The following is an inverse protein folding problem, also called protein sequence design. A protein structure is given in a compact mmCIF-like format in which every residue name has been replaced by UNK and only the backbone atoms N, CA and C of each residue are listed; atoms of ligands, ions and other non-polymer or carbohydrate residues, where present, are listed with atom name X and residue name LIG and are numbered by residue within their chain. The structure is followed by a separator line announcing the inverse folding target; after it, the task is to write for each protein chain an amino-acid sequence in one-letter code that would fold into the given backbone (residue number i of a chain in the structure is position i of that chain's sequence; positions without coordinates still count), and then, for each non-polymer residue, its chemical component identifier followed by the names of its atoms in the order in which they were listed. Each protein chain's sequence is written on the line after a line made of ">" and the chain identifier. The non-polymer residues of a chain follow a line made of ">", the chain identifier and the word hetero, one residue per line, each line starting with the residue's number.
data_IF_227714943167
#
_entry.id   IF_227714943167
#
_cell.length_a   1.000
_cell.length_b   1.000
_cell.length_c   1.000
_cell.angle_alpha   90.00
_cell.angle_beta   90.00
_cell.angle_gamma   90.00
#
_symmetry.space_group_name_H-M   'P 1'
#
loop_
_entity.id
_entity.type
_entity.pdbx_description
1 polymer ?
#
# COMPACT_ATOMS: atom_id res chain seq x y z
N UNK A 1 -1.40 -22.39 23.51
CA UNK A 1 -0.70 -20.80 23.21
C UNK A 1 -2.01 -20.21 23.12
N UNK A 2 -3.44 -20.35 22.76
CA UNK A 2 -4.54 -19.37 23.07
C UNK A 2 -4.63 -19.34 24.78
N UNK A 3 -4.49 -20.35 25.59
CA UNK A 3 -4.94 -20.52 26.72
C UNK A 3 -3.59 -19.40 27.82
N UNK A 4 -2.43 -19.55 27.57
CA UNK A 4 -1.33 -18.67 27.81
C UNK A 4 -0.99 -17.63 27.44
N UNK A 5 -1.18 -17.07 26.15
CA UNK A 5 -0.98 -15.74 25.66
C UNK A 5 -2.20 -14.66 25.58
N UNK A 6 -3.41 -15.68 26.12
CA UNK A 6 -4.57 -14.43 25.54
C UNK A 6 -5.14 -14.54 24.03
N UNK A 7 -6.74 -16.09 23.78
CA UNK A 7 -6.98 -15.80 22.30
C UNK A 7 -7.35 -14.58 21.69
N UNK A 8 -7.92 -13.75 22.28
CA UNK A 8 -7.33 -12.21 20.95
C UNK A 8 -6.48 -11.84 20.84
N UNK A 9 -4.99 -12.14 21.71
CA UNK A 9 -3.72 -11.31 20.87
C UNK A 9 -3.60 -12.55 19.98
N UNK A 10 -3.78 -13.72 20.31
CA UNK A 10 -3.08 -14.24 19.56
C UNK A 10 -3.79 -14.32 17.77
N UNK A 11 -5.22 -14.37 17.69
CA UNK A 11 -6.05 -13.87 16.73
C UNK A 11 -5.78 -12.95 15.83
N UNK A 12 -5.66 -11.93 17.00
CA UNK A 12 -4.59 -10.49 15.96
C UNK A 12 -3.65 -10.67 15.28
N UNK A 13 -2.39 -10.96 15.81
CA UNK A 13 -1.31 -11.45 15.29
C UNK A 13 -1.59 -12.19 14.33
N UNK A 14 -2.35 -13.76 13.87
CA UNK A 14 -2.73 -14.41 12.90
C UNK A 14 -3.54 -13.65 11.70
N UNK A 15 -4.49 -12.79 12.20
CA UNK A 15 -5.29 -12.37 11.59
C UNK A 15 -4.38 -11.29 10.50
N UNK A 16 -3.15 -10.55 10.81
CA UNK A 16 -2.39 -9.32 10.26
C UNK A 16 -1.22 -10.39 9.52
N UNK A 17 -1.07 -11.16 9.97
CA UNK A 17 0.35 -12.44 9.19
C UNK A 17 -0.65 -12.95 7.96
N UNK A 18 -2.09 -13.31 8.19
CA UNK A 18 -2.76 -13.50 6.97
C UNK A 18 -3.30 -12.85 6.48
N UNK A 19 -3.81 -11.35 6.44
CA UNK A 19 -3.66 -10.16 5.42
C UNK A 19 -2.05 -10.12 5.18
N UNK A 20 -1.25 -9.89 5.50
CA UNK A 20 0.10 -9.37 5.16
C UNK A 20 -0.22 -9.43 3.60
N UNK A 21 0.41 -8.91 2.53
CA UNK A 21 0.93 -9.05 0.97
C UNK A 21 2.25 -10.22 1.26
N UNK A 22 3.60 -9.88 1.79
CA UNK A 22 4.62 -10.36 1.56
C UNK A 22 4.94 -10.65 2.95
N UNK A 23 4.35 -10.85 3.94
CA UNK A 23 4.72 -10.57 5.75
C UNK A 23 4.70 -9.27 6.40
N UNK A 24 5.38 -9.72 7.39
CA UNK A 24 5.21 -9.00 8.10
C UNK A 24 6.89 -9.03 9.01
N UNK A 25 7.63 -7.83 9.37
CA UNK A 25 8.34 -7.88 9.35
C UNK A 25 8.24 -8.05 11.85
N UNK A 26 9.26 -8.14 12.25
CA UNK A 26 9.42 -8.23 13.65
C UNK A 26 8.65 -7.03 14.48
N UNK A 27 9.33 -5.59 14.33
CA UNK A 27 9.07 -4.47 14.25
C UNK A 27 7.48 -4.34 13.76
N UNK A 28 7.36 -4.71 13.10
CA UNK A 28 5.62 -4.31 12.21
C UNK A 28 4.86 -5.11 12.84
N UNK A 29 4.98 -6.48 13.67
CA UNK A 29 4.29 -7.24 14.30
C UNK A 29 3.96 -6.71 15.96
N UNK A 30 5.30 -6.33 16.56
CA UNK A 30 5.38 -5.64 17.05
C UNK A 30 4.86 -4.00 17.91
N UNK A 31 4.77 -3.52 16.53
CA UNK A 31 3.97 -2.02 16.32
C UNK A 31 2.48 -2.15 16.53
N UNK A 32 2.16 -3.46 15.84
CA UNK A 32 0.76 -3.03 15.63
C UNK A 32 0.11 -3.67 16.78
N UNK A 33 0.43 -4.88 17.12
CA UNK A 33 0.03 -5.37 18.61
C UNK A 33 0.08 -4.89 19.66
N UNK A 34 1.01 -3.79 19.92
CA UNK A 34 1.18 -3.60 20.82
C UNK A 34 2.57 -4.24 22.50
N UNK A 35 2.75 -5.77 21.54
CA UNK A 35 3.44 -6.47 22.59
C UNK A 35 4.75 -5.95 22.92
N UNK A 36 5.27 -6.48 24.30
CA UNK A 36 6.58 -6.43 24.44
C UNK A 36 7.90 -7.46 23.62
N UNK A 37 8.80 -7.10 23.46
CA UNK A 37 9.55 -8.22 22.66
C UNK A 37 9.52 -9.40 22.86
N UNK A 38 9.93 -9.84 24.52
CA UNK A 38 9.59 -10.66 25.39
C UNK A 38 8.59 -11.94 25.30
N UNK A 39 7.67 -10.86 24.95
CA UNK A 39 5.65 -11.56 25.06
C UNK A 39 5.87 -12.02 23.31
N UNK A 40 6.23 -11.44 22.51
CA UNK A 40 6.48 -11.92 21.20
C UNK A 40 7.30 -13.12 21.12
N UNK A 41 8.76 -12.68 21.72
CA UNK A 41 9.51 -14.00 21.85
C UNK A 41 9.12 -15.38 21.71
N UNK A 42 8.06 -15.63 22.83
CA UNK A 42 7.74 -16.44 23.48
C UNK A 42 6.13 -17.51 22.42
N UNK A 43 5.43 -16.31 22.15
CA UNK A 43 4.35 -16.68 20.76
C UNK A 43 5.42 -16.99 19.85
N UNK A 44 6.30 -16.23 19.36
CA UNK A 44 6.94 -16.87 18.14
C UNK A 44 7.57 -18.27 18.20
N UNK A 45 8.53 -18.13 19.43
CA UNK A 45 8.45 -19.88 19.88
C UNK A 45 7.37 -20.98 19.63
N UNK A 46 6.27 -20.28 20.23
CA UNK A 46 5.23 -21.21 20.52
C UNK A 46 4.71 -21.64 18.54
N UNK A 47 4.51 -20.46 18.41
CA UNK A 47 4.07 -20.76 16.76
C UNK A 47 5.37 -21.20 16.25
N UNK A 48 6.66 -21.66 16.25
CA UNK A 48 7.50 -22.71 16.20
C UNK A 48 7.85 -22.29 14.03
N UNK A 49 7.91 -24.06 14.10
CA UNK A 49 7.75 -23.86 12.69
C UNK A 49 6.84 -24.11 11.41
N UNK A 50 5.49 -23.19 11.92
CA UNK A 50 4.19 -22.71 11.30
C UNK A 50 5.03 -21.19 10.39
N UNK A 51 5.42 -20.53 11.38
CA UNK A 51 6.37 -19.42 10.78
C UNK A 51 7.90 -19.58 10.03
N UNK A 52 7.93 -18.97 9.04
CA UNK A 52 9.60 -18.95 8.44
C UNK A 52 9.48 -17.31 8.29
N UNK A 53 10.73 -17.41 8.12
CA UNK A 53 11.95 -15.91 7.57
C UNK A 53 12.24 -15.73 6.75
N UNK A 54 11.80 -15.13 5.65
CA UNK A 54 11.83 -14.72 4.13
C UNK A 54 12.02 -13.32 3.90
N UNK A 55 13.80 -13.13 4.38
CA UNK A 55 14.45 -11.55 4.30
C UNK A 55 14.16 -10.72 4.83
N UNK A 56 13.65 -11.13 6.48
CA UNK A 56 13.63 -10.76 7.30
C UNK A 56 11.99 -10.52 7.49
N UNK A 57 10.90 -10.79 7.38
CA UNK A 57 9.82 -10.83 6.98
C UNK A 57 9.35 -12.49 7.52
N UNK A 58 8.05 -12.01 8.06
CA UNK A 58 7.67 -13.70 9.24
C UNK A 58 6.75 -13.84 7.91
N UNK A 59 6.54 -15.33 7.42
CA UNK A 59 5.44 -15.92 6.53
C UNK A 59 5.17 -16.95 6.91
N UNK A 60 3.63 -17.39 6.63
CA UNK A 60 3.70 -18.79 6.68
C UNK A 60 4.10 -19.86 6.51
N UNK A 61 5.11 -20.96 6.91
CA UNK A 61 5.86 -21.77 6.28
C UNK A 61 5.10 -22.69 4.96
N UNK A 62 3.27 -22.50 5.13
CA UNK A 62 3.16 -23.44 4.40
C UNK A 62 1.65 -22.75 3.92
N UNK A 63 1.05 -23.11 2.86
CA UNK A 63 -0.14 -22.24 2.46
C UNK A 63 -1.59 -23.21 3.54
N UNK A 64 -1.24 -24.44 3.62
CA UNK A 64 -2.45 -25.07 4.67
C UNK A 64 -2.55 -23.96 6.42
N UNK A 65 -1.43 -23.41 6.73
CA UNK A 65 -1.87 -22.57 7.68
C UNK A 65 -2.16 -21.60 7.38
N UNK A 66 -2.28 -20.75 6.47
CA UNK A 66 -2.83 -19.95 5.90
C UNK A 66 -4.47 -20.01 5.90
N UNK A 67 -4.65 -21.52 5.04
CA UNK A 67 -6.01 -21.82 5.24
C UNK A 67 -6.93 -21.61 6.68
N UNK A 68 -5.58 -22.52 7.36
CA UNK A 68 -6.73 -23.34 8.52
C UNK A 68 -6.29 -21.62 9.73
N UNK A 69 -5.96 -20.79 9.19
CA UNK A 69 -5.96 -19.08 10.18
C UNK A 69 -6.93 -18.89 9.69
N UNK A 70 -7.53 -18.67 8.13
CA UNK A 70 -8.72 -17.86 7.93
C UNK A 70 -10.07 -18.81 8.51
N UNK A 71 -9.86 -20.32 8.51
CA UNK A 71 -11.20 -20.99 8.96
C UNK A 71 -11.08 -21.15 10.33
N UNK A 72 -10.16 -21.00 11.48
CA UNK A 72 -10.58 -20.91 12.59
C UNK A 72 -10.88 -19.12 13.34
N UNK A 73 -10.12 -18.03 12.46
CA UNK A 73 -10.47 -16.79 12.96
C UNK A 73 -11.36 -15.72 11.77
N UNK A 74 -12.07 -15.99 10.72
CA UNK A 74 -12.41 -15.20 9.58
C UNK A 74 -13.40 -16.12 9.14
N UNK A 75 -13.84 -17.42 9.44
CA UNK A 75 -14.78 -17.87 8.60
C UNK A 75 -16.28 -18.38 9.36
N UNK A 76 -16.01 -17.21 10.69
CA UNK A 76 -17.11 -16.72 11.36
C UNK A 76 -18.40 -17.92 11.62
N UNK A 77 -19.56 -18.10 12.45
CA UNK A 77 -20.01 -18.95 12.87
C UNK A 77 -20.64 -19.78 12.13
N UNK A 78 -20.28 -20.07 10.76
CA UNK A 78 -20.47 -21.38 10.37
C UNK A 78 -19.79 -22.42 10.15
N UNK A 79 -20.65 -23.67 10.45
CA UNK A 79 -20.20 -25.10 10.95
C UNK A 79 -19.31 -25.25 9.11
N UNK A 80 -18.39 -26.18 9.39
CA UNK A 80 -17.62 -26.81 7.95
C UNK A 80 -18.94 -27.65 7.17
N UNK A 81 -19.09 -26.83 5.80
CA UNK A 81 -19.81 -27.64 4.85
C UNK A 81 -20.43 -26.84 4.14
N UNK A 82 -20.14 -25.59 3.96
CA UNK A 82 -20.89 -24.62 2.79
C UNK A 82 -19.90 -23.93 1.84
N UNK A 83 -19.75 -24.67 0.60
CA UNK A 83 -18.76 -23.51 -0.17
C UNK A 83 -19.32 -22.28 -0.50
N UNK A 84 -20.53 -21.61 -0.05
CA UNK A 84 -20.62 -19.90 -0.20
C UNK A 84 -19.42 -19.72 1.19
N UNK A 85 -18.69 -18.26 0.84
CA UNK A 85 -18.02 -17.89 1.84
C UNK A 85 -19.44 -17.02 2.23
N UNK A 86 -19.66 -17.17 3.64
CA UNK A 86 -20.23 -16.74 4.68
C UNK A 86 -20.30 -14.97 4.33
N UNK A 87 -21.50 -14.31 4.18
CA UNK A 87 -21.00 -12.64 4.63
C UNK A 87 -20.55 -12.31 5.82
N UNK A 88 -20.50 -13.00 6.71
CA UNK A 88 -20.01 -12.74 8.01
C UNK A 88 -18.26 -13.32 7.71
N UNK A 89 -17.52 -14.09 7.04
CA UNK A 89 -16.33 -14.81 6.82
C UNK A 89 -15.83 -13.47 5.99
N UNK A 90 -16.55 -13.30 5.11
CA UNK A 90 -15.91 -11.89 4.11
C UNK A 90 -15.77 -10.69 4.59
N UNK A 91 -16.80 -10.03 5.41
CA UNK A 91 -16.57 -9.61 6.63
C UNK A 91 -15.61 -9.42 7.26
N UNK A 92 -15.38 -10.60 8.31
CA UNK A 92 -13.98 -10.58 9.33
C UNK A 92 -12.64 -10.47 8.26
N UNK A 93 -12.20 -10.90 6.79
CA UNK A 93 -11.32 -11.23 6.09
C UNK A 93 -11.16 -8.95 5.66
N UNK A 94 -12.22 -8.78 5.06
CA UNK A 94 -12.25 -7.34 4.81
C UNK A 94 -11.59 -6.39 5.84
N UNK A 95 -12.61 -6.46 7.09
CA UNK A 95 -11.80 -5.80 8.26
C UNK A 95 -10.53 -6.13 9.07
N UNK A 96 -9.64 -7.73 8.91
CA UNK A 96 -8.13 -7.80 8.69
C UNK A 96 -7.42 -6.69 7.89
N UNK A 97 -7.22 -6.96 6.77
CA UNK A 97 -7.25 -5.95 5.48
C UNK A 97 -7.06 -4.16 6.14
N UNK A 98 -8.72 -3.98 6.21
CA UNK A 98 -8.89 -2.39 7.01
C UNK A 98 -8.05 -2.45 7.78
N UNK A 99 -7.74 -2.89 8.98
CA UNK A 99 -7.06 -2.54 10.51
C UNK A 99 -5.76 -2.76 9.79
N UNK A 100 -5.41 -3.54 9.29
CA UNK A 100 -3.83 -3.13 8.46
C UNK A 100 -3.17 -1.99 8.09
N UNK A 101 -4.12 -1.72 6.47
CA UNK A 101 -4.15 -0.56 6.03
C UNK A 101 -3.91 0.72 6.51
N UNK A 102 -4.69 0.63 7.91
CA UNK A 102 -4.57 1.56 9.18
C UNK A 102 -3.23 2.05 9.44
N UNK A 103 -2.99 0.96 10.06
CA UNK A 103 -1.61 0.80 10.70
C UNK A 103 -0.63 1.35 9.90
N UNK A 104 -0.41 0.66 8.86
CA UNK A 104 0.34 1.44 8.19
C UNK A 104 0.51 2.73 7.23
N UNK A 105 -0.83 2.92 7.42
CA UNK A 105 -1.02 4.56 7.13
C UNK A 105 -0.61 5.51 8.09
N UNK A 106 -0.77 5.15 9.59
CA UNK A 106 -0.55 5.62 10.68
C UNK A 106 0.98 6.08 10.93
N UNK A 107 1.67 5.24 10.30
CA UNK A 107 3.26 5.22 10.08
C UNK A 107 4.10 5.36 9.09
N UNK A 108 3.47 5.30 8.23
CA UNK A 108 4.09 5.88 6.68
C UNK A 108 4.12 7.08 6.65
N UNK A 109 5.17 7.60 5.92
CA UNK A 109 5.78 8.67 5.61
C UNK A 109 5.10 10.10 6.40
N UNK A 110 5.89 9.77 7.24
CA UNK A 110 6.17 10.53 8.62
C UNK A 110 7.65 11.20 8.58
N UNK A 111 7.94 12.18 8.66
CA UNK A 111 9.18 12.90 8.74
C UNK A 111 10.33 12.57 10.08
N UNK A 112 10.94 11.66 9.60
CA UNK A 112 12.34 11.72 10.40
C UNK A 112 12.00 10.48 11.30
N UNK A 113 11.06 9.75 11.75
CA UNK A 113 10.60 8.12 12.51
C UNK A 113 9.70 7.48 11.84
N UNK A 114 9.87 7.08 10.91
CA UNK A 114 8.79 6.30 10.05
C UNK A 114 9.31 4.96 10.26
N UNK A 115 8.75 3.84 11.49
CA UNK A 115 8.71 2.57 11.15
C UNK A 115 8.52 1.88 9.78
N UNK A 116 7.74 2.52 9.21
CA UNK A 116 7.23 2.11 7.70
C UNK A 116 8.25 2.49 6.53
N UNK A 117 8.73 2.08 5.87
CA UNK A 117 9.50 2.84 4.96
C UNK A 117 8.48 2.84 3.45
N UNK A 118 9.11 4.20 2.85
CA UNK A 118 8.41 4.14 1.65
C UNK A 118 8.04 2.80 0.69
N UNK A 119 8.91 1.79 0.67
CA UNK A 119 8.76 0.75 0.03
C UNK A 119 7.43 0.06 0.49
N UNK A 120 7.50 -0.07 1.75
CA UNK A 120 6.43 -0.74 2.50
C UNK A 120 5.29 -0.54 2.33
N UNK A 121 4.93 1.12 2.58
CA UNK A 121 3.94 1.45 2.21
C UNK A 121 3.30 1.66 0.66
N UNK A 122 4.75 1.78 -0.65
CA UNK A 122 3.70 1.25 -1.12
C UNK A 122 3.48 -0.16 -1.67
N UNK A 123 4.31 -1.20 -1.15
CA UNK A 123 3.59 -2.55 -1.28
C UNK A 123 2.03 -2.90 -0.33
N UNK A 124 1.95 -2.07 0.96
CA UNK A 124 0.91 -2.76 1.45
C UNK A 124 -0.42 -2.09 1.45
N UNK A 125 -0.26 -0.94 1.57
CA UNK A 125 -1.49 0.28 1.70
C UNK A 125 -2.80 0.23 0.77
N UNK A 126 -2.01 0.24 -0.59
CA UNK A 126 -3.04 0.05 -1.18
C UNK A 126 -3.72 -1.81 -1.70
N UNK A 127 -2.58 -2.41 -1.41
CA UNK A 127 -2.88 -3.88 -1.92
C UNK A 127 -4.14 -3.82 -0.25
N UNK A 128 -3.91 -3.38 0.71
CA UNK A 128 -4.65 -4.01 2.27
C UNK A 128 -5.87 -3.22 1.60
N UNK A 129 -6.00 -1.99 1.45
CA UNK A 129 -7.17 -1.05 0.74
C UNK A 129 -8.07 -2.32 -0.14
N UNK A 130 -7.49 -2.33 -1.52
CA UNK A 130 -8.21 -3.00 -2.47
C UNK A 130 -8.57 -4.24 -1.28
N UNK A 131 -8.22 -5.69 -0.48
CA UNK A 131 -8.50 -6.75 -0.58
C UNK A 131 -9.60 -6.03 0.92
N UNK A 132 -9.71 -4.99 1.30
CA UNK A 132 -10.63 -4.56 2.20
C UNK A 132 -11.75 -4.26 1.56
N UNK A 133 -11.89 -3.78 0.56
CA UNK A 133 -13.10 -3.63 -0.37
C UNK A 133 -13.35 -1.94 -0.30
N UNK A 134 -12.45 -1.12 0.42
CA UNK A 134 -12.36 0.20 0.86
C UNK A 134 -12.10 1.45 -0.61
N UNK A 135 -13.25 1.00 -1.32
CA UNK A 135 -12.53 1.68 -2.56
C UNK A 135 -12.21 3.02 -2.67
N UNK A 136 -13.26 3.93 -1.87
CA UNK A 136 -13.01 5.34 -1.50
C UNK A 136 -11.47 5.84 -0.82
N UNK A 137 -10.96 4.80 -0.31
CA UNK A 137 -9.90 5.11 0.79
C UNK A 137 -8.98 4.84 -0.09
N UNK A 138 -8.65 3.59 -1.11
CA UNK A 138 -7.70 3.24 -2.20
C UNK A 138 -7.44 4.48 -3.20
N UNK A 139 -8.53 5.12 -3.17
CA UNK A 139 -8.87 6.17 -4.42
C UNK A 139 -7.87 7.41 -3.76
N UNK A 140 -8.65 7.59 -2.71
CA UNK A 140 -7.98 8.30 -1.51
C UNK A 140 -6.11 8.51 -2.02
N UNK A 141 -5.78 6.95 -0.97
CA UNK A 141 -4.31 7.02 -1.32
C UNK A 141 -3.70 7.01 -2.04
N UNK A 142 -4.11 6.45 -3.56
CA UNK A 142 -3.33 6.66 -4.67
C UNK A 142 -3.16 8.00 -5.13
N UNK A 143 -4.04 8.83 -5.06
CA UNK A 143 -4.15 10.56 -4.93
C UNK A 143 -3.55 11.29 -4.26
N UNK A 144 -2.40 10.41 -3.35
CA UNK A 144 -1.66 11.16 -2.50
C UNK A 144 -0.38 10.90 -2.90
N UNK A 145 0.58 12.00 -3.10
CA UNK A 145 1.80 12.66 -4.27
C UNK A 145 2.71 11.46 -3.35
N UNK A 146 3.10 11.58 -2.05
CA UNK A 146 4.16 10.59 -1.82
C UNK A 146 3.75 8.90 -2.12
N UNK A 147 2.34 9.06 -2.34
CA UNK A 147 2.11 7.41 -2.37
C UNK A 147 2.26 6.66 -3.96
N UNK A 148 2.41 7.96 -4.76
CA UNK A 148 2.30 7.80 -5.95
C UNK A 148 3.72 7.69 -6.69
N UNK A 149 4.83 8.60 -5.61
CA UNK A 149 6.22 8.94 -6.02
C UNK A 149 6.61 7.05 -5.56
N UNK A 150 6.01 7.31 -4.38
CA UNK A 150 6.48 5.70 -3.76
C UNK A 150 6.58 4.22 -4.26
N UNK A 151 4.96 4.50 -4.75
CA UNK A 151 4.67 3.25 -6.18
C UNK A 151 5.45 2.81 -7.11
N UNK A 152 5.67 4.17 -7.98
CA UNK A 152 6.39 3.92 -9.35
C UNK A 152 8.03 4.01 -8.87
N UNK A 153 8.44 4.50 -7.50
CA UNK A 153 9.91 4.14 -7.14
C UNK A 153 9.88 2.73 -6.48
N UNK A 154 9.68 1.95 -6.09
CA UNK A 154 9.48 0.60 -5.37
C UNK A 154 8.39 -0.10 -5.78
N UNK A 155 7.47 -0.20 -6.92
CA UNK A 155 6.80 -1.03 -7.60
C UNK A 155 6.82 -1.12 -9.05
N UNK A 156 5.41 -1.21 -10.02
CA UNK A 156 5.60 -0.42 -11.17
C UNK A 156 4.10 -0.22 -11.72
N UNK A 157 4.49 0.46 -12.38
CA UNK A 157 3.43 1.21 -13.48
C UNK A 157 1.80 0.20 -13.51
N UNK A 158 2.52 -1.09 -13.84
CA UNK A 158 1.36 -1.69 -14.18
C UNK A 158 0.26 -2.07 -12.88
N UNK A 159 0.93 -2.04 -11.71
CA UNK A 159 0.58 -2.46 -10.33
C UNK A 159 -0.27 -1.49 -10.12
N UNK A 160 0.36 0.30 -10.51
CA UNK A 160 -0.32 1.08 -10.08
C UNK A 160 -1.50 1.37 -11.15
N UNK A 161 -1.45 1.06 -12.49
CA UNK A 161 -2.59 0.96 -13.00
C UNK A 161 -3.88 -0.58 -12.77
N UNK A 162 -3.46 -1.55 -12.64
CA UNK A 162 -4.10 -2.61 -11.98
C UNK A 162 -4.90 -2.05 -10.79
N UNK A 163 -4.87 -1.43 -9.18
CA UNK A 163 -5.33 -0.58 -8.83
C UNK A 163 -6.71 0.20 -9.12
N UNK A 164 -6.28 1.32 -10.44
CA UNK A 164 -7.30 1.99 -11.12
C UNK A 164 -8.03 1.48 -12.01
N UNK A 165 -7.94 0.11 -12.53
CA UNK A 165 -8.43 -0.70 -13.02
C UNK A 165 -9.86 -1.11 -12.02
N UNK A 166 -9.19 -1.46 -11.01
CA UNK A 166 -10.54 -1.93 -10.28
C UNK A 166 -11.32 -0.52 -9.69
N UNK A 167 -10.78 0.25 -9.25
CA UNK A 167 -11.61 1.90 -8.42
C UNK A 167 -12.48 1.95 -10.16
N UNK A 168 -12.17 1.70 -11.21
CA UNK A 168 -12.93 2.25 -12.34
C UNK A 168 -14.10 1.22 -12.44
N UNK A 169 -13.78 0.05 -12.12
CA UNK A 169 -14.97 -1.18 -11.96
C UNK A 169 -15.91 -1.09 -11.12
N UNK A 170 -15.74 -0.39 -9.95
CA UNK A 170 -16.62 -0.49 -8.93
C UNK A 170 -16.79 0.52 -8.24
N UNK A 171 -16.58 1.61 -8.38
CA UNK A 171 -16.75 3.29 -8.14
C UNK A 171 -17.11 4.10 -9.47
N UNK A 172 -16.95 3.61 -10.57
CA UNK A 172 -16.76 4.31 -11.56
C UNK A 172 -16.17 5.89 -11.80
N UNK A 173 -14.93 5.62 -11.06
CA UNK A 173 -13.59 6.64 -10.98
C UNK A 173 -13.13 7.10 -12.47
N UNK A 174 -12.89 7.98 -12.68
CA UNK A 174 -11.87 8.19 -14.18
C UNK A 174 -10.41 8.95 -13.18
N UNK A 175 -9.16 7.94 -13.91
CA UNK A 175 -8.43 8.29 -13.29
C UNK A 175 -7.87 10.00 -13.50
N UNK A 176 -7.94 10.36 -14.64
CA UNK A 176 -7.34 11.34 -14.96
C UNK A 176 -8.16 12.73 -14.40
N UNK A 177 -9.49 13.16 -13.87
CA UNK A 177 -10.29 13.43 -13.54
C UNK A 177 -9.27 13.56 -11.97
N UNK A 178 -9.06 12.34 -11.34
CA UNK A 178 -8.49 12.51 -10.04
C UNK A 178 -7.51 12.83 -9.93
N UNK A 179 -6.64 12.57 -10.49
CA UNK A 179 -5.26 13.21 -10.74
C UNK A 179 -5.15 14.41 -10.97
N UNK A 180 -6.06 15.70 -12.07
CA UNK A 180 -6.26 16.51 -11.81
C UNK A 180 -6.77 16.95 -10.37
N UNK A 181 -7.70 16.81 -10.17
CA UNK A 181 -7.80 17.59 -8.64
C UNK A 181 -6.84 17.21 -7.67
N UNK A 182 -5.66 16.50 -7.86
CA UNK A 182 -5.25 15.87 -6.65
C UNK A 182 -3.97 17.19 -7.03
N UNK A 183 -3.33 17.16 -8.68
CA UNK A 183 -2.75 17.91 -9.01
C UNK A 183 -2.35 19.45 -8.33
N UNK A 184 -4.24 19.93 -8.79
CA UNK A 184 -4.19 21.47 -7.96
C UNK A 184 -4.05 21.30 -6.62
N UNK A 185 -4.27 20.42 -5.85
CA UNK A 185 -3.50 20.50 -4.39
C UNK A 185 -2.30 20.39 -3.97
N UNK A 186 -1.51 19.25 -5.23
CA UNK A 186 -0.03 19.16 -4.48
C UNK A 186 0.69 20.21 -5.06
N UNK A 187 0.40 21.21 -6.38
CA UNK A 187 0.92 22.42 -6.86
C UNK A 187 1.16 23.57 -5.96
N UNK A 188 0.98 23.78 -4.91
CA UNK A 188 0.38 24.76 -3.45
C UNK A 188 1.53 24.73 -2.67
N UNK A 189 1.89 23.97 -2.83
CA UNK A 189 3.18 23.28 -1.39
C UNK A 189 4.40 22.82 -2.20
N UNK A 190 4.77 23.08 -3.30
CA UNK A 190 6.56 22.40 -3.62
C UNK A 190 7.21 24.11 -4.85
N UNK A 191 7.92 23.62 -5.11
CA UNK A 191 9.17 24.49 -5.56
C UNK A 191 9.10 24.19 -7.11
N UNK A 192 9.44 24.84 -8.11
CA UNK A 192 9.61 24.62 -9.92
C UNK A 192 9.71 23.64 -10.02
N UNK A 193 11.08 23.24 -9.79
CA UNK A 193 11.79 22.33 -9.99
C UNK A 193 11.21 20.69 -9.43
N UNK A 194 10.76 20.34 -8.13
CA UNK A 194 9.80 19.65 -7.84
C UNK A 194 8.83 19.51 -8.33
N UNK A 195 7.90 20.39 -8.43
CA UNK A 195 6.79 20.09 -9.54
C UNK A 195 6.98 19.65 -11.03
N UNK A 196 8.33 19.99 -11.36
CA UNK A 196 8.39 19.66 -12.88
C UNK A 196 8.97 18.20 -12.73
N UNK A 197 9.40 17.40 -11.79
CA UNK A 197 9.67 16.18 -11.31
C UNK A 197 8.51 15.41 -11.46
N UNK A 198 7.64 16.23 -10.39
CA UNK A 198 6.27 14.99 -10.49
C UNK A 198 5.62 14.96 -11.67
N UNK A 199 5.47 16.24 -12.71
CA UNK A 199 4.87 16.66 -14.08
C UNK A 199 5.56 15.29 -14.77
N UNK A 200 6.95 15.05 -14.79
CA UNK A 200 7.20 14.06 -15.74
C UNK A 200 6.53 12.62 -15.07
N UNK A 201 6.76 12.33 -13.77
CA UNK A 201 6.46 11.45 -13.38
C UNK A 201 5.30 10.93 -13.47
N UNK A 202 4.07 11.65 -13.29
CA UNK A 202 2.40 11.61 -13.62
C UNK A 202 2.52 11.66 -15.33
N UNK A 203 2.96 12.45 -15.95
CA UNK A 203 2.61 12.39 -17.46
C UNK A 203 3.17 10.81 -17.91
N UNK A 204 4.28 10.57 -17.32
CA UNK A 204 4.64 9.20 -18.00
C UNK A 204 3.89 8.05 -17.79
N UNK A 205 3.13 8.13 -16.07
CA UNK A 205 2.38 6.87 -15.96
C UNK A 205 0.89 7.04 -16.55
N UNK A 206 0.45 8.50 -17.13
CA UNK A 206 -0.76 8.45 -17.72
C UNK A 206 -0.70 8.01 -18.62
N UNK A 207 0.14 8.81 -19.55
CA UNK A 207 1.11 8.16 -21.03
C UNK A 207 0.85 6.73 -20.68
N UNK A 208 1.50 5.65 -20.52
CA UNK A 208 1.79 4.62 -19.71
C UNK A 208 -0.19 3.94 -19.73
N UNK A 209 -0.97 4.52 -19.44
CA UNK A 209 -2.76 4.17 -19.51
C UNK A 209 -3.15 4.30 -21.02
N UNK A 210 -2.84 4.56 -21.74
CA UNK A 210 -2.85 4.92 -22.82
C UNK A 210 -3.98 6.57 -23.14
N UNK A 211 -4.28 7.52 -21.81
CA UNK A 211 -4.37 8.45 -21.85
C UNK A 211 -3.96 9.85 -22.64
N UNK A 212 -2.71 9.77 -23.20
CA UNK A 212 -1.25 10.24 -23.69
C UNK A 212 -2.69 11.31 -24.76
N UNK A 213 -3.81 11.38 -24.94
CA UNK A 213 -4.46 12.24 -26.18
C UNK A 213 -5.62 13.29 -24.77
N UNK A 214 -5.76 12.79 -23.73
CA UNK A 214 -6.64 13.62 -22.66
C UNK A 214 -5.93 15.22 -22.44
N UNK A 215 -6.85 15.92 -22.24
CA UNK A 215 -6.57 16.65 -22.10
C UNK A 215 -5.74 17.40 -21.18
N UNK A 216 -5.93 16.63 -19.94
CA UNK A 216 -4.88 17.05 -18.88
C UNK A 216 -3.51 16.54 -18.66
N UNK A 217 -3.45 15.03 -18.97
CA UNK A 217 -2.36 14.69 -19.54
C UNK A 217 -1.65 15.42 -20.50
N UNK A 218 -1.87 15.98 -21.51
CA UNK A 218 -1.13 16.68 -22.26
C UNK A 218 -0.77 17.66 -21.73
N UNK A 219 -1.40 18.91 -20.80
CA UNK A 219 -1.20 19.84 -20.05
C UNK A 219 -0.20 19.20 -19.38
N UNK A 220 0.28 18.30 -18.47
CA UNK A 220 0.79 17.69 -17.81
C UNK A 220 2.26 17.66 -18.06
N UNK A 221 2.12 16.99 -19.55
CA UNK A 221 2.98 16.65 -20.06
C UNK A 221 3.68 17.83 -20.49
N UNK A 222 3.10 19.04 -20.98
CA UNK A 222 3.48 20.36 -21.60
C UNK A 222 4.68 21.08 -20.46
N UNK A 223 4.17 20.73 -19.33
CA UNK A 223 4.90 20.83 -17.76
C UNK A 223 6.29 20.59 -17.56
N UNK A 224 5.84 19.28 -18.05
CA UNK A 224 7.17 18.46 -18.15
C UNK A 224 8.15 18.78 -18.73
N UNK A 225 7.94 19.15 -19.74
CA UNK A 225 8.73 19.35 -21.51
C UNK A 225 9.22 20.67 -20.93
N UNK A 226 8.49 21.71 -20.88
CA UNK A 226 9.41 23.32 -20.17
C UNK A 226 9.42 23.24 -19.03
N UNK A 227 9.75 22.12 -17.63
CA UNK A 227 10.55 22.45 -16.94
C UNK A 227 12.09 21.65 -17.30
N UNK A 228 11.81 20.35 -18.27
CA UNK A 228 12.98 20.00 -18.38
C UNK A 228 13.95 20.91 -19.12
N UNK A 229 13.60 21.28 -20.16
CA UNK A 229 13.57 22.70 -21.10
C UNK A 229 15.09 23.74 -20.41
N UNK A 230 13.50 23.86 -19.40
CA UNK A 230 14.67 25.44 -17.91
C UNK A 230 15.65 24.65 -17.20
N UNK A 231 15.60 23.58 -16.81
CA UNK A 231 17.05 22.75 -16.40
C UNK A 231 18.00 22.73 -17.26
N UNK A 232 17.83 22.41 -18.44
CA UNK A 232 19.25 21.62 -19.05
C UNK A 232 19.63 23.12 -20.00
N UNK A 233 18.82 24.14 -20.27
CA UNK A 233 19.31 25.46 -20.65
C UNK A 233 19.87 26.22 -19.91
N UNK A 234 19.99 26.24 -18.36
CA UNK A 234 20.45 26.76 -17.32
C UNK A 234 21.99 25.72 -16.93
N UNK A 235 21.94 24.56 -17.10
CA UNK A 235 23.22 23.66 -17.60
C UNK A 235 24.39 24.07 -18.18
N UNK A 236 23.47 24.47 -20.00
CA UNK A 236 24.27 24.86 -20.66
C UNK A 236 24.91 26.25 -20.83
N UNK A 237 23.94 26.76 -20.17
CA UNK A 237 25.28 28.57 -19.92
C UNK A 237 25.79 28.53 -18.58
N UNK A 238 25.96 27.37 -17.91
CA UNK A 238 26.92 27.72 -16.56
C UNK A 238 28.20 27.03 -16.73
N UNK A 239 28.27 26.14 -18.32
CA UNK A 239 29.00 25.01 -18.97
C UNK A 239 30.06 26.08 -19.62
N UNK A 240 29.92 27.33 -20.34
CA UNK A 240 30.03 28.03 -21.30
C UNK A 240 30.64 29.14 -20.53
N UNK A 241 30.27 29.37 -19.38
CA UNK A 241 31.17 30.55 -18.61
C UNK A 241 32.02 30.38 -17.92
N UNK A 242 32.60 28.88 -17.42
CA UNK A 242 34.04 28.13 -17.00
C UNK A 242 34.70 27.50 -18.04
#
# INVERSE_FOLDING_TARGET
>A
IEGDYGAKTLKEIMSVLWAARAGLREEEILGYSGLKPMQWAYIRNALGPTLIDASGRLIFAHDYMRIAVSDRYMAGNNTIGNEGQSQEALKLRCNAHSKLAKWFESYAFKDGQSIVSDERAAEEIPYQWQQAKEWKKLQTTLTKQKMLIAILKHRSEQELLSYWLKLEENIKTDIETQYEKAWKKWKLDQTEEATGDLAQKLADFLSFTGRWHQAFTKKIADLALENSIHVHGNKSEITNRS
#
